data_IF_846941088626
#
_entry.id   IF_846941088626
#
_cell.length_a   1.000
_cell.length_b   1.000
_cell.length_c   1.000
_cell.angle_alpha   90.00
_cell.angle_beta   90.00
_cell.angle_gamma   90.00
#
_symmetry.space_group_name_H-M   'P 1'
#
loop_
_entity.id
_entity.type
_entity.pdbx_description
1 polymer ?
#
# COMPACT_ATOMS: atom_id res chain seq x y z
N UNK A 1 -14.87 0.62 23.11
CA UNK A 1 -13.26 0.19 22.72
C UNK A 1 -12.84 0.49 21.63
N UNK A 2 -12.16 1.44 21.32
CA UNK A 2 -11.25 1.45 20.35
C UNK A 2 -10.19 0.38 19.48
N UNK A 3 -10.34 0.43 18.49
CA UNK A 3 -9.35 -0.48 17.70
C UNK A 3 -8.21 0.28 17.24
N UNK A 4 -7.44 -0.59 17.46
CA UNK A 4 -5.92 0.17 16.91
C UNK A 4 -5.95 1.06 15.86
N UNK A 5 -6.63 0.43 14.87
CA UNK A 5 -6.83 1.23 13.42
C UNK A 5 -8.82 1.40 13.18
N UNK A 6 -8.77 2.14 12.19
CA UNK A 6 -10.23 2.65 11.85
C UNK A 6 -10.33 1.33 10.07
N UNK A 7 -11.67 1.72 9.77
CA UNK A 7 -11.65 1.05 8.63
C UNK A 7 -10.91 2.41 7.37
N UNK A 8 -10.97 4.13 7.84
CA UNK A 8 -10.21 4.82 7.44
C UNK A 8 -8.76 4.45 6.92
N UNK A 9 -8.03 3.79 8.08
CA UNK A 9 -6.88 3.88 7.95
C UNK A 9 -6.96 2.77 6.45
N UNK A 10 -7.66 2.00 6.90
CA UNK A 10 -7.20 0.71 5.53
C UNK A 10 -7.65 1.76 4.02
N UNK A 11 -9.14 2.53 3.72
CA UNK A 11 -9.06 3.24 3.04
C UNK A 11 -8.15 4.31 2.19
N UNK A 12 -7.27 4.56 3.29
CA UNK A 12 -5.92 5.49 3.10
C UNK A 12 -4.75 4.09 2.63
N UNK A 13 -4.74 3.29 3.39
CA UNK A 13 -3.77 2.33 2.58
C UNK A 13 -4.27 1.75 1.46
N UNK A 14 -4.87 1.44 0.91
CA UNK A 14 -5.68 0.84 -0.45
C UNK A 14 -5.64 2.02 -1.37
N UNK A 15 -5.70 3.52 -0.86
CA UNK A 15 -5.46 4.31 -1.88
C UNK A 15 -3.58 4.77 -2.17
N UNK A 16 -3.23 4.59 -1.07
CA UNK A 16 -1.75 4.80 -0.82
C UNK A 16 -0.92 3.71 -2.43
N UNK A 17 -1.78 2.00 -1.79
CA UNK A 17 -1.34 0.92 -2.36
C UNK A 17 -1.92 1.21 -4.26
N UNK A 18 -2.73 1.62 -4.53
CA UNK A 18 -3.21 1.83 -5.63
C UNK A 18 -2.25 3.19 -6.66
N UNK A 19 -1.94 4.30 -5.51
CA UNK A 19 -1.04 5.48 -6.33
C UNK A 19 0.32 4.56 -6.61
N UNK A 20 0.60 3.85 -5.54
CA UNK A 20 2.08 2.68 -5.72
C UNK A 20 2.39 2.09 -7.25
N UNK A 21 1.07 1.44 -7.29
CA UNK A 21 0.82 0.52 -8.57
C UNK A 21 0.86 1.34 -9.51
N UNK A 22 0.31 2.48 -9.75
CA UNK A 22 0.19 3.18 -10.94
C UNK A 22 1.40 3.54 -11.50
N UNK A 23 2.32 4.73 -10.23
CA UNK A 23 3.40 4.76 -10.54
C UNK A 23 4.68 3.51 -10.95
N UNK A 24 4.36 2.67 -10.44
CA UNK A 24 5.33 1.22 -10.71
C UNK A 24 5.36 0.82 -11.71
N UNK A 25 3.71 0.94 -12.69
CA UNK A 25 3.28 -0.24 -13.41
C UNK A 25 3.74 1.27 -15.12
N UNK A 26 3.95 2.66 -14.86
CA UNK A 26 4.35 3.48 -15.89
C UNK A 26 5.76 3.96 -15.14
N UNK A 27 6.96 3.30 -15.16
CA UNK A 27 8.15 3.59 -14.32
C UNK A 27 9.02 2.65 -15.20
N UNK A 28 10.06 2.19 -15.00
CA UNK A 28 10.91 0.76 -15.42
C UNK A 28 10.62 -0.23 -15.21
N UNK A 29 11.37 -1.13 -15.81
CA UNK A 29 11.41 -2.36 -16.18
C UNK A 29 10.87 -3.12 -14.48
N UNK A 30 12.17 -2.57 -13.75
CA UNK A 30 12.68 -3.28 -12.27
C UNK A 30 11.33 -2.53 -11.54
N UNK A 31 10.65 -1.28 -11.44
CA UNK A 31 9.20 -1.67 -10.84
C UNK A 31 7.95 -1.44 -11.65
N UNK A 32 8.05 -1.99 -12.91
CA UNK A 32 7.10 -2.75 -13.63
C UNK A 32 7.21 -3.93 -12.93
N UNK A 33 8.00 -4.80 -12.60
CA UNK A 33 8.02 -6.06 -11.87
C UNK A 33 6.73 -5.89 -10.72
N UNK A 34 7.68 -5.03 -10.01
CA UNK A 34 7.20 -4.95 -8.64
C UNK A 34 4.99 -4.74 -8.48
N UNK A 35 4.83 -3.67 -9.64
CA UNK A 35 3.77 -3.19 -10.05
C UNK A 35 2.67 -4.49 -9.40
N UNK A 36 3.40 -5.91 -10.11
CA UNK A 36 1.94 -7.29 -9.89
C UNK A 36 2.21 -7.64 -8.26
N UNK A 37 3.12 -7.42 -8.02
CA UNK A 37 3.03 -7.59 -6.04
C UNK A 37 2.07 -6.41 -5.48
N UNK A 38 2.75 -5.52 -5.62
CA UNK A 38 1.21 -3.86 -5.46
C UNK A 38 0.21 -3.95 -5.44
N UNK A 39 -0.05 -4.53 -7.04
CA UNK A 39 -1.18 -5.03 -7.51
C UNK A 39 -2.15 -5.88 -6.16
N UNK A 40 -1.86 -7.54 -6.38
CA UNK A 40 -1.57 -8.19 -4.84
C UNK A 40 -2.08 -7.54 -3.67
N UNK A 41 -1.26 -6.61 -3.22
CA UNK A 41 -1.18 -6.55 -1.89
C UNK A 41 -3.03 -5.56 -1.77
N UNK A 42 -2.98 -4.88 -2.91
CA UNK A 42 -4.34 -3.79 -3.11
C UNK A 42 -5.63 -4.61 -2.98
N UNK A 43 -5.60 -6.15 -3.83
CA UNK A 43 -6.48 -6.91 -3.42
C UNK A 43 -6.91 -7.48 -2.38
N UNK A 44 -5.55 -7.97 -1.32
CA UNK A 44 -5.99 -8.39 -0.23
C UNK A 44 -6.51 -6.66 0.93
N UNK A 45 -6.13 -6.24 0.50
CA UNK A 45 -6.15 -4.79 1.79
C UNK A 45 -7.98 -4.46 1.31
N UNK A 46 -8.49 -4.35 0.01
CA UNK A 46 -9.92 -4.48 -0.16
C UNK A 46 -10.62 -5.34 0.26
N UNK A 47 -10.31 -6.72 0.10
CA UNK A 47 -10.65 -7.64 0.85
C UNK A 47 -10.81 -7.98 2.63
N UNK A 48 -10.03 -7.42 3.10
CA UNK A 48 -10.12 -7.18 4.08
C UNK A 48 -10.88 -5.90 4.94
N UNK A 49 -11.10 -4.81 3.95
CA UNK A 49 -11.86 -3.88 4.39
C UNK A 49 -13.07 -4.53 4.15
N UNK A 50 -14.06 -5.19 2.94
CA UNK A 50 -15.24 -5.45 3.07
C UNK A 50 -15.33 -6.88 4.01
N UNK A 51 -14.08 -7.73 4.53
CA UNK A 51 -14.71 -8.18 5.93
C UNK A 51 -14.63 -7.32 6.87
N UNK A 52 -13.97 -6.42 6.81
CA UNK A 52 -14.35 -5.17 8.38
C UNK A 52 -15.83 -4.89 8.36
N UNK A 53 -16.04 -4.18 6.79
CA UNK A 53 -17.50 -3.84 6.80
C UNK A 53 -18.49 -4.97 7.24
N UNK A 54 -18.65 -5.46 6.74
CA UNK A 54 -19.69 -7.17 7.13
C UNK A 54 -19.55 -6.95 8.30
N UNK A 55 -19.30 -6.47 9.45
CA UNK A 55 -19.18 -6.59 11.00
C UNK A 55 -18.86 -8.15 11.44
N UNK A 56 -17.95 -8.53 11.03
CA UNK A 56 -17.21 -10.08 10.98
C UNK A 56 -16.36 -9.59 12.53
N UNK A 57 -16.74 -10.77 13.27
CA UNK A 57 -15.96 -10.17 15.23
C UNK A 57 -14.66 -10.82 14.52
N UNK A 58 -13.74 -9.92 14.73
CA UNK A 58 -12.19 -10.21 14.98
C UNK A 58 -11.86 -10.58 16.48
N UNK A 59 -11.45 -11.90 16.39
CA UNK A 59 -10.58 -12.14 17.73
C UNK A 59 -9.60 -10.84 18.02
N UNK A 60 -9.26 -10.45 19.53
CA UNK A 60 -8.19 -10.20 19.94
C UNK A 60 -6.76 -10.05 19.34
N UNK A 61 -6.51 -11.25 18.84
CA UNK A 61 -5.14 -11.46 18.39
C UNK A 61 -4.91 -11.21 17.26
N UNK A 62 -6.13 -11.46 16.28
CA UNK A 62 -6.64 -11.21 15.18
C UNK A 62 -6.18 -9.70 14.36
N UNK A 63 -6.79 -8.99 15.25
CA UNK A 63 -7.35 -7.43 15.43
C UNK A 63 -5.84 -6.74 15.25
N UNK A 64 -4.85 -7.52 16.66
CA UNK A 64 -3.23 -6.83 16.66
C UNK A 64 -2.92 -7.40 15.42
N UNK A 65 -2.76 -8.49 15.07
CA UNK A 65 -1.89 -9.23 14.13
C UNK A 65 -2.27 -8.00 12.93
N UNK A 66 -3.03 -7.80 12.37
CA UNK A 66 -3.85 -7.06 11.48
C UNK A 66 -2.94 -5.57 11.75
N UNK A 67 -3.73 -5.21 13.07
CA UNK A 67 -2.83 -3.56 13.05
C UNK A 67 -1.46 -3.85 12.72
N UNK A 68 -0.77 -4.90 13.05
CA UNK A 68 0.95 -4.82 12.66
C UNK A 68 0.92 -4.77 11.12
N UNK A 69 0.00 -5.75 10.54
CA UNK A 69 -0.06 -6.19 9.40
C UNK A 69 -0.23 -4.65 8.48
N UNK A 70 -0.95 -3.67 8.54
CA UNK A 70 -1.28 -2.51 8.23
C UNK A 70 -0.11 -1.63 8.51
N UNK A 71 0.28 -1.60 9.46
CA UNK A 71 1.76 -0.31 9.83
C UNK A 71 2.83 -0.96 8.98
N UNK A 72 3.07 -2.32 8.74
CA UNK A 72 4.45 -2.52 7.98
C UNK A 72 3.99 -2.31 6.57
N UNK A 73 2.50 -2.50 6.05
CA UNK A 73 2.46 -1.99 4.20
C UNK A 73 2.75 -0.95 4.18
N UNK A 74 1.95 -0.11 5.28
CA UNK A 74 1.93 1.62 5.09
C UNK A 74 3.54 2.26 5.19
N UNK A 75 4.50 1.61 5.92
CA UNK A 75 5.44 1.98 5.74
C UNK A 75 6.74 1.60 4.80
N UNK A 76 6.49 0.15 3.96
CA UNK A 76 6.88 -0.42 3.15
C UNK A 76 6.33 -0.05 1.66
N UNK A 77 4.74 0.57 1.82
CA UNK A 77 4.52 1.66 0.29
C UNK A 77 5.22 3.04 0.51
N UNK A 78 5.03 3.50 1.80
CA UNK A 78 5.62 4.77 1.96
C UNK A 78 7.29 5.01 1.31
N UNK A 79 7.98 3.56 1.67
CA UNK A 79 9.18 3.57 1.17
C UNK A 79 9.07 3.71 0.14
N UNK A 80 8.59 2.89 -0.58
CA UNK A 80 8.51 2.73 -2.11
C UNK A 80 8.04 3.98 -3.32
N UNK A 81 6.79 4.59 -2.46
CA UNK A 81 6.69 6.00 -3.08
C UNK A 81 8.17 7.19 -3.25
N UNK A 82 8.37 6.76 -1.73
CA UNK A 82 9.86 7.92 -2.24
C UNK A 82 10.57 7.31 -3.06
N UNK A 83 11.17 6.14 -2.66
CA UNK A 83 11.91 5.17 -4.19
C UNK A 83 11.68 5.90 -5.41
N UNK A 84 10.64 5.81 -6.00
CA UNK A 84 10.27 5.93 -7.03
C UNK A 84 9.80 7.32 -7.25
N UNK A 85 9.89 8.50 -6.34
CA UNK A 85 10.34 10.07 -6.61
C UNK A 85 11.58 10.49 -7.01
N UNK A 86 12.35 9.62 -6.17
CA UNK A 86 14.10 9.56 -6.45
C UNK A 86 14.23 9.28 -7.99
N UNK A 87 13.44 8.29 -8.29
CA UNK A 87 13.86 7.75 -9.98
C UNK A 87 13.32 8.09 -10.37
N UNK A 88 12.71 8.93 -10.27
CA UNK A 88 11.87 10.15 -11.35
C UNK A 88 12.46 11.21 -11.44
N UNK A 89 13.06 11.66 -10.11
CA UNK A 89 13.63 13.12 -10.41
C UNK A 89 14.90 12.86 -11.02
N UNK A 90 15.99 11.80 -10.49
CA UNK A 90 17.14 11.53 -11.49
C UNK A 90 16.47 11.35 -12.57
N UNK A 91 15.72 10.87 -13.62
CA UNK A 91 15.69 10.48 -14.80
C UNK A 91 15.11 11.84 -15.65
N UNK A 92 14.89 12.89 -14.64
CA UNK A 92 14.51 13.83 -15.33
C UNK A 92 15.25 15.15 -15.67
N UNK A 93 16.62 14.74 -14.58
CA UNK A 93 17.81 15.67 -14.69
C UNK A 93 18.09 15.18 -15.42
N UNK A 94 18.50 13.70 -15.67
CA UNK A 94 18.98 13.40 -16.99
C UNK A 94 18.73 13.52 -18.22
N UNK A 95 17.36 13.74 -18.39
CA UNK A 95 17.01 14.11 -19.85
C UNK A 95 16.92 15.55 -20.27
N UNK A 96 17.48 16.71 -19.22
CA UNK A 96 17.61 17.95 -19.39
C UNK A 96 19.13 17.81 -20.10
N UNK A 97 19.94 17.52 -20.25
CA UNK A 97 21.18 17.83 -20.69
C UNK A 97 20.94 18.13 -22.07
#
# INVERSE_FOLDING_TARGET
>A
MSFGFSPGDLIALSALAWRCYKACRDSSDQFQRISGEVSNLKVVLDETKEAIEENQPLSPTREERLKLAIEECEKALQDLEKLLGSYESMNTQNQRV
#
